data_IF_467914647800
#
_entry.id   IF_467914647800
#
_cell.length_a   1.000
_cell.length_b   1.000
_cell.length_c   1.000
_cell.angle_alpha   90.00
_cell.angle_beta   90.00
_cell.angle_gamma   90.00
#
_symmetry.space_group_name_H-M   'P 1'
#
loop_
_entity.id
_entity.type
_entity.pdbx_description
1 polymer ?
#
# COMPACT_ATOMS: atom_id res chain seq x y z
N UNK A 1 1.23 -15.16 -43.44
CA UNK A 1 2.32 -15.33 -42.21
C UNK A 1 2.62 -14.31 -41.08
N UNK A 2 3.28 -13.66 -41.94
CA UNK A 2 4.37 -13.01 -41.52
C UNK A 2 3.37 -12.02 -40.27
N UNK A 3 2.27 -11.11 -41.00
CA UNK A 3 1.48 -10.06 -40.17
C UNK A 3 0.86 -10.68 -39.12
N UNK A 4 0.15 -12.11 -39.00
CA UNK A 4 0.04 -12.56 -37.89
C UNK A 4 1.34 -12.99 -36.71
N UNK A 5 2.49 -13.31 -37.05
CA UNK A 5 3.42 -13.49 -36.42
C UNK A 5 4.03 -11.83 -35.67
N UNK A 6 4.46 -10.76 -36.51
CA UNK A 6 4.68 -9.90 -36.31
C UNK A 6 3.26 -9.16 -35.19
N UNK A 7 2.25 -9.20 -35.81
CA UNK A 7 1.41 -8.70 -34.37
C UNK A 7 1.56 -9.87 -33.11
N UNK A 8 1.59 -11.02 -32.81
CA UNK A 8 1.66 -12.00 -32.35
C UNK A 8 3.42 -10.78 -31.29
N UNK A 9 4.07 -10.62 -31.64
CA UNK A 9 5.45 -10.26 -31.00
C UNK A 9 5.04 -8.86 -30.38
N UNK A 10 4.68 -7.99 -31.30
CA UNK A 10 4.83 -7.18 -30.32
C UNK A 10 3.29 -6.69 -29.52
N UNK A 11 2.39 -6.93 -29.47
CA UNK A 11 1.59 -7.86 -28.21
C UNK A 11 2.62 -8.11 -26.91
N UNK A 12 2.84 -9.42 -27.45
CA UNK A 12 4.06 -9.34 -26.37
C UNK A 12 4.74 -8.82 -25.79
N UNK A 13 5.53 -7.96 -26.60
CA UNK A 13 6.36 -6.85 -26.18
C UNK A 13 5.49 -5.63 -24.99
N UNK A 14 4.49 -5.54 -25.94
CA UNK A 14 3.83 -4.71 -24.64
C UNK A 14 3.35 -4.94 -23.90
N UNK A 15 3.09 -6.53 -23.43
CA UNK A 15 2.75 -6.96 -22.40
C UNK A 15 3.88 -6.72 -21.40
N UNK A 16 5.53 -7.12 -22.18
CA UNK A 16 6.45 -7.32 -21.16
C UNK A 16 6.75 -6.20 -20.86
N UNK A 17 5.96 -5.25 -21.86
CA UNK A 17 6.80 -3.77 -21.02
C UNK A 17 5.93 -3.29 -20.05
N UNK A 18 4.79 -3.46 -19.89
CA UNK A 18 3.76 -3.24 -19.02
C UNK A 18 4.03 -4.15 -17.51
N UNK A 19 4.11 -5.27 -17.83
CA UNK A 19 4.90 -5.95 -16.45
C UNK A 19 5.91 -5.34 -16.01
N UNK A 20 6.85 -5.10 -17.09
CA UNK A 20 8.04 -4.40 -16.09
C UNK A 20 7.67 -2.98 -15.50
N UNK A 21 7.08 -2.43 -16.22
CA UNK A 21 6.42 -0.96 -15.30
C UNK A 21 5.62 -1.50 -14.10
N UNK A 22 4.92 -2.59 -13.55
CA UNK A 22 4.01 -2.68 -12.73
C UNK A 22 5.23 -3.50 -11.77
N UNK A 23 5.87 -4.14 -12.24
CA UNK A 23 7.32 -4.80 -11.03
C UNK A 23 8.23 -3.63 -10.55
N UNK A 24 8.56 -2.94 -11.34
CA UNK A 24 9.06 -1.57 -10.80
C UNK A 24 8.21 -0.53 -10.02
N UNK A 25 6.86 -0.18 -10.20
CA UNK A 25 6.20 0.09 -9.21
C UNK A 25 5.70 -0.48 -8.00
N UNK A 26 5.90 -1.71 -8.08
CA UNK A 26 5.53 -2.65 -7.30
C UNK A 26 6.71 -2.87 -6.30
N UNK A 27 8.21 -2.46 -6.70
CA UNK A 27 9.34 -2.67 -5.77
C UNK A 27 9.60 -1.52 -4.48
N UNK A 28 8.88 -0.28 -4.79
CA UNK A 28 8.94 0.76 -3.92
C UNK A 28 8.25 0.00 -2.60
N UNK A 29 7.22 -0.53 -2.79
CA UNK A 29 6.59 -1.14 -1.72
C UNK A 29 7.29 -2.62 -1.26
N UNK A 30 7.71 -3.33 -2.61
CA UNK A 30 8.62 -4.52 -1.71
C UNK A 30 9.38 -4.55 -1.09
N UNK A 31 10.37 -3.22 -0.97
CA UNK A 31 11.91 -2.47 -0.56
C UNK A 31 10.95 -1.79 0.64
N UNK A 32 9.73 -0.87 1.21
CA UNK A 32 9.62 -0.44 2.15
C UNK A 32 10.32 -0.45 3.29
N UNK A 33 10.64 -1.50 3.74
CA UNK A 33 11.42 -1.51 5.23
C UNK A 33 12.89 -1.95 4.88
N UNK A 34 13.27 -2.01 3.61
CA UNK A 34 14.64 -2.31 3.51
C UNK A 34 15.77 -0.34 3.70
N UNK A 35 16.16 -0.84 4.82
CA UNK A 35 17.43 0.40 4.72
C UNK A 35 18.56 0.64 3.39
N UNK A 36 18.57 -0.44 2.53
CA UNK A 36 19.34 -0.09 1.55
C UNK A 36 18.68 0.61 0.50
N UNK A 37 17.34 0.92 0.81
CA UNK A 37 16.30 1.43 -0.32
C UNK A 37 16.18 2.70 0.57
N UNK A 38 16.95 3.74 0.83
CA UNK A 38 16.64 4.92 1.82
C UNK A 38 15.79 5.87 0.89
N UNK A 39 14.48 6.56 1.43
CA UNK A 39 14.18 8.05 0.67
C UNK A 39 15.53 9.17 0.85
N UNK A 40 14.72 10.36 0.22
CA UNK A 40 15.10 11.60 0.48
C UNK A 40 15.80 12.03 1.44
N UNK A 41 15.43 11.73 2.94
CA UNK A 41 15.72 11.69 4.15
C UNK A 41 16.59 10.86 4.88
N UNK A 42 16.69 9.89 3.98
CA UNK A 42 18.24 9.42 4.72
C UNK A 42 17.85 7.75 4.82
N UNK A 43 16.10 7.34 5.60
CA UNK A 43 15.64 6.37 6.14
C UNK A 43 14.68 5.50 4.90
N UNK A 44 14.87 4.30 5.18
CA UNK A 44 13.77 3.66 4.21
C UNK A 44 12.13 4.25 4.52
N UNK A 45 11.18 3.52 3.57
CA UNK A 45 10.21 4.34 2.94
C UNK A 45 8.69 4.13 4.55
N UNK A 46 9.08 3.20 4.99
CA UNK A 46 7.94 2.89 6.48
C UNK A 46 9.85 2.22 7.15
N UNK A 47 9.26 3.13 8.44
CA UNK A 47 9.95 3.52 9.22
C UNK A 47 9.78 3.99 10.73
N UNK A 48 10.42 3.43 11.66
CA UNK A 48 9.92 4.30 13.06
C UNK A 48 10.87 5.78 13.33
N UNK A 49 11.55 6.06 12.32
CA UNK A 49 12.51 7.45 12.49
C UNK A 49 13.22 8.19 11.36
N UNK A 50 11.59 8.44 10.94
CA UNK A 50 12.06 9.46 9.80
C UNK A 50 11.99 11.08 10.72
N UNK A 51 13.34 11.42 10.22
CA UNK A 51 13.68 13.01 10.54
C UNK A 51 12.96 14.10 10.83
N UNK A 52 12.21 14.72 11.28
CA UNK A 52 11.50 15.85 11.29
C UNK A 52 11.97 16.81 12.35
N UNK A 53 11.78 17.89 12.20
CA UNK A 53 12.26 19.43 13.01
C UNK A 53 11.60 19.37 14.75
N UNK A 54 10.80 18.34 14.60
CA UNK A 54 9.97 18.07 15.96
C UNK A 54 11.02 16.78 16.54
N UNK A 55 11.68 16.43 16.07
CA UNK A 55 12.26 14.85 16.46
C UNK A 55 12.28 13.51 15.44
N UNK A 56 11.74 12.34 15.76
CA UNK A 56 11.25 11.29 14.60
C UNK A 56 9.93 11.18 14.67
N UNK A 57 9.30 10.87 12.95
CA UNK A 57 8.22 10.06 12.84
C UNK A 57 8.07 8.92 12.56
N UNK A 58 7.09 8.53 13.17
CA UNK A 58 6.97 6.79 12.69
C UNK A 58 5.33 7.04 12.18
N UNK A 59 6.14 5.75 10.62
CA UNK A 59 4.80 5.45 9.97
C UNK A 59 4.93 4.10 9.99
N UNK A 60 5.03 3.07 10.25
CA UNK A 60 4.75 2.08 11.23
C UNK A 60 4.44 1.56 11.78
N UNK A 61 3.84 0.38 12.20
CA UNK A 61 3.19 -0.21 13.44
C UNK A 61 4.56 -0.46 14.30
N UNK A 62 4.49 0.42 15.59
CA UNK A 62 5.37 -0.42 16.91
C UNK A 62 5.77 -1.76 17.20
N UNK A 63 4.50 -2.45 16.61
CA UNK A 63 4.88 -4.01 16.81
C UNK A 63 5.05 -4.40 15.31
N UNK A 64 5.71 -5.51 14.88
CA UNK A 64 5.02 -5.57 12.88
C UNK A 64 3.80 -6.68 13.54
N UNK A 65 2.93 -6.75 12.59
CA UNK A 65 1.97 -7.81 12.83
C UNK A 65 1.23 -7.84 11.40
N UNK A 66 0.90 -9.40 11.32
CA UNK A 66 0.16 -9.82 10.11
C UNK A 66 -1.01 -8.90 10.27
N UNK A 67 -1.39 -8.69 8.85
CA UNK A 67 -3.27 -8.36 8.86
C UNK A 67 -4.27 -9.09 9.22
N UNK A 68 -4.42 -8.32 10.37
CA UNK A 68 -5.79 -9.03 11.24
C UNK A 68 -6.60 -7.70 11.77
N UNK A 69 -7.73 -7.56 12.12
CA UNK A 69 -8.04 -6.54 12.81
C UNK A 69 -8.00 -5.64 13.96
N UNK A 70 -7.19 -6.07 14.90
CA UNK A 70 -6.54 -5.31 16.10
C UNK A 70 -5.12 -4.33 15.15
N UNK A 71 -4.12 -5.40 14.37
CA UNK A 71 -3.34 -4.56 13.68
C UNK A 71 -3.87 -3.44 12.73
N UNK A 72 -5.13 -3.90 11.98
CA UNK A 72 -5.77 -2.41 11.20
C UNK A 72 -6.24 -1.90 12.24
N UNK A 73 -7.25 -1.99 12.80
CA UNK A 73 -7.51 -1.01 13.71
C UNK A 73 -6.27 0.33 14.35
N UNK A 74 -4.83 -0.37 15.21
CA UNK A 74 -3.88 0.25 15.26
C UNK A 74 -3.35 0.90 14.35
N UNK A 75 -3.22 0.48 13.54
CA UNK A 75 -2.88 1.33 11.98
C UNK A 75 -3.54 2.59 11.62
N UNK A 76 -5.00 2.37 11.61
CA UNK A 76 -5.74 3.78 11.83
C UNK A 76 -5.58 4.71 12.80
N UNK A 77 -5.43 4.02 13.94
CA UNK A 77 -5.16 4.99 15.11
C UNK A 77 -4.12 6.15 15.04
N UNK A 78 -2.94 5.02 14.66
CA UNK A 78 -1.69 5.71 14.60
C UNK A 78 -1.62 6.74 13.36
N UNK A 79 -2.41 6.52 12.18
CA UNK A 79 -2.20 7.56 11.09
C UNK A 79 -3.42 8.63 11.79
N UNK A 80 -4.32 8.32 12.57
CA UNK A 80 -5.18 9.31 13.22
C UNK A 80 -4.22 10.56 13.69
N UNK A 81 -2.68 9.87 14.73
CA UNK A 81 -2.23 10.50 15.33
C UNK A 81 -0.97 11.00 14.97
N UNK A 82 -0.57 11.29 13.46
CA UNK A 82 0.23 11.54 12.55
C UNK A 82 0.15 13.14 12.20
N UNK A 83 1.59 13.81 12.71
CA UNK A 83 2.32 15.13 12.84
C UNK A 83 2.50 15.67 11.60
N UNK A 84 2.69 16.86 11.27
CA UNK A 84 3.72 17.56 10.67
C UNK A 84 5.01 17.69 10.65
N UNK A 85 6.35 18.08 9.91
CA UNK A 85 7.49 18.48 10.20
C UNK A 85 7.57 19.16 12.00
N UNK A 86 6.79 19.84 12.37
CA UNK A 86 6.32 20.78 13.21
C UNK A 86 5.79 19.91 14.62
N UNK A 87 5.45 18.58 14.56
CA UNK A 87 4.51 18.56 15.25
C UNK A 87 3.16 18.13 15.92
N UNK A 88 2.38 19.43 15.05
CA UNK A 88 0.94 20.03 14.69
C UNK A 88 0.23 18.62 13.76
N UNK A 89 -0.92 17.87 14.51
CA UNK A 89 -1.40 16.99 14.14
C UNK A 89 -2.30 17.27 12.85
N UNK A 90 -2.18 16.80 11.81
CA UNK A 90 -2.87 16.96 10.52
C UNK A 90 -4.19 16.17 10.04
N UNK A 91 -4.54 15.36 11.42
CA UNK A 91 -5.65 14.94 10.82
C UNK A 91 -5.75 13.36 10.09
N UNK A 92 -4.95 13.01 10.10
CA UNK A 92 -4.89 12.09 8.48
C UNK A 92 -5.85 10.78 8.53
N UNK A 93 -6.50 10.49 7.29
CA UNK A 93 -6.78 9.13 7.47
C UNK A 93 -6.78 8.18 6.35
N UNK A 94 -6.57 6.92 6.57
CA UNK A 94 -6.78 5.55 6.44
C UNK A 94 -7.80 5.82 4.68
N UNK A 95 -7.28 5.68 3.52
CA UNK A 95 -8.25 5.81 2.64
C UNK A 95 -8.06 4.27 1.85
N UNK A 96 -7.36 3.74 1.61
CA UNK A 96 -6.92 2.15 0.93
C UNK A 96 -5.86 1.38 1.40
N UNK A 97 -6.62 0.33 1.85
CA UNK A 97 -5.47 -1.01 1.80
C UNK A 97 -5.07 -1.32 0.44
N UNK A 98 -3.64 -1.60 0.77
CA UNK A 98 -3.27 -2.41 -0.56
C UNK A 98 -1.84 -3.73 -0.06
N UNK A 99 -3.11 -4.54 -0.56
CA UNK A 99 -2.30 -6.11 -0.30
C UNK A 99 -1.82 -6.80 -1.42
N UNK A 100 -0.92 -8.24 -0.74
CA UNK A 100 -0.62 -9.13 -1.98
C UNK A 100 -1.44 -10.29 -2.10
N UNK A 101 -1.69 -11.00 -3.04
CA UNK A 101 -3.29 -11.82 -3.06
C UNK A 101 -3.13 -12.84 -2.14
N UNK A 102 -2.07 -13.18 -1.61
CA UNK A 102 -1.81 -13.94 -0.41
C UNK A 102 -3.32 -13.46 0.64
N UNK A 103 -3.58 -12.29 0.60
CA UNK A 103 -4.25 -11.50 1.99
C UNK A 103 -5.69 -11.20 1.42
N UNK A 104 -5.96 -11.16 0.19
CA UNK A 104 -7.25 -11.05 -0.23
C UNK A 104 -8.54 -11.31 0.33
N UNK A 105 -8.61 -12.38 0.29
CA UNK A 105 -9.89 -13.54 1.09
C UNK A 105 -10.06 -12.66 3.13
N UNK A 106 -9.01 -12.38 3.34
CA UNK A 106 -8.60 -11.60 4.73
C UNK A 106 -8.79 -10.65 4.52
N UNK A 107 -8.46 -9.60 4.22
CA UNK A 107 -8.96 -8.60 3.87
C UNK A 107 -10.39 -7.85 3.33
N UNK A 108 -11.05 -9.07 2.40
CA UNK A 108 -12.25 -8.76 2.35
C UNK A 108 -13.50 -9.65 3.49
N UNK A 109 -12.66 -10.23 4.37
CA UNK A 109 -13.80 -10.34 5.36
C UNK A 109 -13.37 -9.41 6.37
N UNK A 110 -12.35 -8.68 6.85
CA UNK A 110 -12.39 -7.64 7.49
C UNK A 110 -12.93 -6.55 7.37
N UNK A 111 -13.22 -6.13 5.60
CA UNK A 111 -13.56 -4.75 5.47
C UNK A 111 -15.26 -5.02 5.08
N UNK A 112 -15.71 -6.60 5.06
CA UNK A 112 -17.05 -6.50 4.08
C UNK A 112 -18.20 -7.21 4.84
N UNK A 113 -17.44 -7.74 6.16
CA UNK A 113 -18.17 -9.11 6.83
C UNK A 113 -18.87 -7.83 8.19
N UNK A 114 -20.10 -8.49 8.15
CA UNK A 114 -21.06 -7.86 9.19
C UNK A 114 -21.14 -7.68 10.58
N UNK A 115 -20.31 -8.54 10.96
CA UNK A 115 -19.82 -9.41 12.44
C UNK A 115 -18.51 -9.35 12.21
N UNK A 116 -17.99 -9.21 13.61
CA UNK A 116 -16.39 -9.49 14.10
C UNK A 116 -15.78 -10.94 13.31
N UNK A 117 -14.66 -10.76 13.06
CA UNK A 117 -14.13 -11.95 12.56
C UNK A 117 -13.73 -12.81 13.24
N UNK A 118 -13.81 -13.98 13.33
CA UNK A 118 -13.24 -14.63 14.16
C UNK A 118 -13.70 -14.86 15.98
N UNK A 119 -14.67 -13.94 16.13
CA UNK A 119 -15.42 -14.77 17.30
C UNK A 119 -16.97 -15.40 17.28
N UNK A 120 -17.05 -16.26 18.30
CA UNK A 120 -18.71 -16.65 18.36
C UNK A 120 -19.76 -15.40 19.14
N UNK A 121 -19.56 -14.49 19.33
CA UNK A 121 -20.30 -13.30 19.57
C UNK A 121 -20.82 -12.44 18.39
N UNK A 122 -21.37 -11.82 19.37
CA UNK A 122 -22.40 -11.41 17.90
C UNK A 122 -21.91 -9.79 18.17
N UNK A 123 -20.67 -9.36 17.91
CA UNK A 123 -19.82 -7.69 18.01
C UNK A 123 -20.18 -7.30 16.47
N UNK A 124 -20.19 -5.91 15.78
CA UNK A 124 -20.26 -5.75 14.97
C UNK A 124 -18.45 -5.16 14.80
N UNK A 125 -18.73 -5.63 13.23
CA UNK A 125 -17.76 -4.83 12.51
C UNK A 125 -17.29 -3.80 12.60
N UNK A 126 -16.37 -2.64 13.50
CA UNK A 126 -16.34 -1.40 13.58
C UNK A 126 -15.39 -1.00 12.23
N UNK A 127 -14.48 -1.86 11.84
CA UNK A 127 -14.24 -1.16 10.83
C UNK A 127 -14.54 -0.41 9.25
N UNK A 128 -15.99 -1.73 8.88
CA UNK A 128 -17.01 -1.45 8.15
C UNK A 128 -18.24 -0.72 8.46
N UNK A 129 -18.23 -0.88 9.43
CA UNK A 129 -19.33 0.24 10.38
C UNK A 129 -18.74 1.62 10.21
N UNK A 130 -17.80 1.74 10.73
CA UNK A 130 -17.35 3.24 10.71
C UNK A 130 -17.25 3.46 9.33
N UNK A 131 -16.67 2.93 8.10
CA UNK A 131 -16.14 3.17 7.23
C UNK A 131 -14.98 3.70 7.22
N UNK A 132 -14.25 3.16 7.64
CA UNK A 132 -12.60 4.11 8.24
C UNK A 132 -11.85 4.01 6.90
N UNK A 133 -12.20 2.66 5.64
CA UNK A 133 -11.12 2.49 4.75
C UNK A 133 -11.87 3.20 3.55
N UNK A 134 -12.72 4.36 3.50
CA UNK A 134 -13.46 4.55 1.91
C UNK A 134 -13.19 4.23 0.92
N UNK A 135 -12.00 3.95 0.21
CA UNK A 135 -11.35 3.61 -1.02
C UNK A 135 -11.20 1.94 -1.09
N UNK A 136 -11.88 1.11 0.25
CA UNK A 136 -11.89 -0.26 -0.14
C UNK A 136 -10.13 -0.61 -0.14
N UNK A 137 -10.15 -1.79 -0.57
CA UNK A 137 -8.69 -2.48 -0.54
C UNK A 137 -8.44 -2.95 -2.19
N UNK A 138 -6.76 -3.06 -2.46
CA UNK A 138 -6.88 -3.29 -3.87
C UNK A 138 -5.59 -3.95 -3.50
N UNK A 139 -5.31 -5.40 -4.22
CA UNK A 139 -4.84 -6.64 -4.50
C UNK A 139 -3.65 -5.95 -5.90
N UNK A 140 -2.36 -6.31 -5.16
CA UNK A 140 -1.63 -6.02 -6.31
C UNK A 140 -0.52 -7.22 -6.21
N UNK A 141 -0.66 -7.92 -7.45
CA UNK A 141 -0.27 -9.45 -7.69
C UNK A 141 1.29 -9.36 -7.81
N UNK A 142 2.09 -7.92 -7.85
CA UNK A 142 3.46 -8.10 -7.85
C UNK A 142 4.34 -7.55 -6.65
N UNK A 143 3.27 -7.73 -5.51
CA UNK A 143 4.05 -7.70 -4.24
C UNK A 143 4.85 -9.06 -3.45
N UNK A 144 5.34 -9.20 -3.48
CA UNK A 144 6.38 -10.64 -3.24
C UNK A 144 6.33 -11.05 -1.43
N UNK A 145 5.83 -10.04 -0.92
CA UNK A 145 5.61 -10.47 0.53
C UNK A 145 4.58 -10.61 0.71
N UNK A 146 4.08 -11.85 1.30
CA UNK A 146 2.75 -12.54 0.98
C UNK A 146 1.78 -12.40 2.61
N UNK A 147 2.74 -11.18 3.19
CA UNK A 147 1.69 -10.84 4.81
C UNK A 147 2.31 -9.35 5.10
N UNK A 148 3.01 -9.12 4.05
CA UNK A 148 3.09 -7.26 4.22
C UNK A 148 2.01 -6.74 4.13
N UNK A 149 1.28 -5.21 4.28
CA UNK A 149 -0.10 -4.89 3.92
C UNK A 149 0.19 -3.10 4.07
N UNK A 150 -0.21 -2.42 3.44
CA UNK A 150 0.24 -0.89 3.17
C UNK A 150 -1.32 -0.16 2.93
N UNK A 151 -1.18 1.21 3.94
CA UNK A 151 -2.68 1.77 4.02
C UNK A 151 -1.82 3.05 3.31
N UNK A 152 -2.58 3.71 2.51
CA UNK A 152 -2.47 4.71 1.46
C UNK A 152 -3.12 5.41 2.63
N UNK A 153 -2.58 7.24 2.81
CA UNK A 153 -3.81 7.88 3.55
C UNK A 153 -4.28 9.23 2.48
N UNK A 154 -4.80 10.01 2.96
CA UNK A 154 -4.89 10.91 2.40
C UNK A 154 -3.94 11.97 1.86
N UNK A 155 -3.29 12.05 3.25
CA UNK A 155 -2.08 12.83 2.94
C UNK A 155 -1.15 13.50 1.64
N UNK A 156 -1.19 15.11 1.48
CA UNK A 156 -1.13 15.54 0.41
C UNK A 156 0.51 14.74 -0.37
N UNK A 157 0.90 14.95 -1.56
CA UNK A 157 2.18 15.09 -1.84
C UNK A 157 2.80 13.44 -1.93
N UNK A 158 1.68 12.18 -1.19
CA UNK A 158 2.53 10.44 -1.58
C UNK A 158 3.12 10.64 -2.44
N UNK A 159 3.09 8.91 -2.75
CA UNK A 159 3.57 8.25 -3.59
C UNK A 159 3.57 9.07 -5.13
N UNK A 160 4.13 8.83 -5.91
CA UNK A 160 3.69 9.51 -7.42
C UNK A 160 4.22 8.58 -8.25
N UNK A 161 3.71 8.57 -9.31
CA UNK A 161 4.57 7.86 -10.53
C UNK A 161 4.28 8.78 -12.23
N UNK A 162 5.60 9.43 -12.37
CA UNK A 162 5.99 10.09 -13.51
C UNK A 162 6.12 9.73 -14.25
N UNK A 163 5.39 9.56 -15.30
CA UNK A 163 5.75 8.99 -16.97
C UNK A 163 5.98 10.15 -17.85
N UNK A 164 7.32 10.07 -18.28
CA UNK A 164 8.43 11.09 -18.74
C UNK A 164 7.96 10.89 -20.34
N UNK A 165 7.89 9.47 -21.02
CA UNK A 165 7.43 9.42 -22.10
C UNK A 165 6.83 8.36 -21.97
N UNK A 166 5.52 8.07 -23.09
CA UNK A 166 4.68 7.05 -23.05
C UNK A 166 5.45 6.02 -24.55
N UNK A 167 5.11 4.50 -23.94
CA UNK A 167 5.79 3.91 -24.99
C UNK A 167 5.86 4.11 -26.28
N UNK A 168 6.66 4.25 -27.26
CA UNK A 168 6.07 4.38 -29.09
C UNK A 168 6.57 3.29 -29.48
N UNK A 169 6.25 2.98 -30.53
CA UNK A 169 6.92 1.90 -31.54
C UNK A 169 6.90 2.94 -33.08
N UNK A 170 7.72 3.00 -33.08
CA UNK A 170 8.13 3.27 -34.74
C UNK A 170 8.43 2.25 -35.54
N UNK A 171 7.42 2.57 -36.71
CA UNK A 171 8.09 1.60 -37.80
C UNK A 171 9.06 2.14 -39.14
#
# INVERSE_FOLDING_TARGET
>A
LYDRLASRYTKALARSMASTKNIKGAAVLNNAFDANFAGGDGVELCSAVHPTLAGTFSNELAVAAELNETSLEQSLIDIAAFTDERGLKIAAQGVKLVIPSALQFTADRLMNSAGRVGTADNDINAIRNMGMISGGYTVNHYLTAAKKFFIKTDVPNGLKHFNRSPIKTSM
#
